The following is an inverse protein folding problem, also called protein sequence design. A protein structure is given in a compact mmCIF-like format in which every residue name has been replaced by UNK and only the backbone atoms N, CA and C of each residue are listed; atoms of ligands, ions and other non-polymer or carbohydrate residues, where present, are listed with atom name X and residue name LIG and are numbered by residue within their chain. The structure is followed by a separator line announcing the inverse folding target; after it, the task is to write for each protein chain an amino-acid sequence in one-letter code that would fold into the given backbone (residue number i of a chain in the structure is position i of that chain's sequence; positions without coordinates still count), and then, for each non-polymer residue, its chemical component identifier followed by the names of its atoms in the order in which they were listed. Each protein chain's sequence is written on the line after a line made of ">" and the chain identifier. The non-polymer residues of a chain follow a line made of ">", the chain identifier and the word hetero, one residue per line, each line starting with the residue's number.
data_IF_463460316537
#
_entry.id   IF_463460316537
#
_cell.length_a   1.000
_cell.length_b   1.000
_cell.length_c   1.000
_cell.angle_alpha   90.00
_cell.angle_beta   90.00
_cell.angle_gamma   90.00
#
_symmetry.space_group_name_H-M   'P 1'
#
loop_
_entity.id
_entity.type
_entity.pdbx_description
1 polymer ?
#
# COMPACT_ATOMS: atom_id res chain seq x y z
N UNK A 1 42.48 45.93 -40.40
CA UNK A 1 41.57 46.24 -38.96
C UNK A 1 40.41 46.46 -39.67
N UNK A 2 39.45 47.25 -40.19
CA UNK A 2 38.28 47.51 -40.26
C UNK A 2 37.52 47.15 -41.11
N UNK A 3 38.22 45.63 -41.91
CA UNK A 3 37.50 45.25 -42.95
C UNK A 3 37.15 43.86 -41.80
N UNK A 4 38.44 43.43 -41.27
CA UNK A 4 38.41 41.87 -40.01
C UNK A 4 36.85 42.44 -39.15
N UNK A 5 37.30 43.57 -38.58
CA UNK A 5 36.13 43.96 -37.45
C UNK A 5 34.50 44.22 -38.41
N UNK A 6 34.25 44.46 -39.85
CA UNK A 6 32.75 44.80 -40.27
C UNK A 6 32.48 43.63 -40.16
N UNK A 7 33.45 42.13 -40.75
CA UNK A 7 32.66 41.06 -40.70
C UNK A 7 33.05 40.09 -39.62
N UNK A 8 33.11 40.05 -38.60
CA UNK A 8 33.24 39.58 -37.31
C UNK A 8 31.81 40.45 -36.64
N UNK A 9 31.27 42.06 -36.72
CA UNK A 9 30.11 42.58 -36.58
C UNK A 9 29.11 42.00 -37.14
N UNK A 10 29.23 41.73 -38.47
CA UNK A 10 27.94 41.56 -39.43
C UNK A 10 27.67 39.87 -38.99
N UNK A 11 29.03 38.98 -38.58
CA UNK A 11 29.25 37.46 -38.11
C UNK A 11 28.05 37.38 -37.12
N UNK A 12 28.10 38.56 -36.11
CA UNK A 12 28.13 38.76 -34.90
C UNK A 12 26.61 38.99 -35.14
N UNK A 13 25.80 40.05 -35.59
CA UNK A 13 24.94 40.32 -35.86
C UNK A 13 23.74 39.09 -36.12
N UNK A 14 23.96 38.60 -37.39
CA UNK A 14 23.45 37.50 -37.62
C UNK A 14 23.22 36.56 -36.74
N UNK A 15 24.57 35.97 -36.28
CA UNK A 15 23.91 34.79 -34.81
C UNK A 15 23.37 35.51 -33.83
N UNK A 16 23.33 36.95 -33.56
CA UNK A 16 21.91 37.21 -32.58
C UNK A 16 20.79 37.14 -32.56
N UNK A 17 20.72 38.08 -34.04
CA UNK A 17 19.40 37.24 -34.74
C UNK A 17 18.70 36.27 -34.88
N UNK A 18 19.42 34.88 -35.10
CA UNK A 18 19.38 33.17 -35.30
C UNK A 18 18.75 32.60 -34.07
N UNK A 19 19.98 33.38 -32.80
CA UNK A 19 19.70 33.02 -31.32
C UNK A 19 18.09 33.66 -30.90
N UNK A 20 18.27 34.97 -31.45
CA UNK A 20 16.86 35.65 -30.98
C UNK A 20 15.21 34.22 -31.41
N UNK A 21 15.26 34.40 -32.23
CA UNK A 21 14.20 33.37 -33.13
C UNK A 21 14.60 32.00 -32.35
N UNK A 22 15.72 31.42 -32.32
CA UNK A 22 15.27 29.85 -31.62
C UNK A 22 15.44 29.78 -30.22
N UNK A 23 15.97 30.81 -29.69
CA UNK A 23 15.25 31.53 -28.14
C UNK A 23 13.64 31.44 -28.13
N UNK A 24 13.29 31.61 -28.81
CA UNK A 24 11.81 31.83 -28.79
C UNK A 24 11.01 30.57 -29.03
N UNK A 25 11.03 30.04 -30.23
CA UNK A 25 10.89 28.49 -29.50
C UNK A 25 10.93 27.92 -28.95
N UNK A 26 12.27 27.47 -28.50
CA UNK A 26 12.30 26.71 -27.31
C UNK A 26 11.37 27.19 -25.51
N UNK A 27 11.42 29.18 -25.60
CA UNK A 27 10.92 28.94 -24.55
C UNK A 27 9.13 29.02 -24.79
N UNK A 28 8.87 28.59 -26.01
CA UNK A 28 7.26 28.68 -26.23
C UNK A 28 7.26 26.84 -26.31
N UNK A 29 8.44 25.83 -26.59
CA UNK A 29 7.48 24.49 -26.53
C UNK A 29 8.44 24.18 -24.72
N UNK A 30 8.88 24.85 -24.16
CA UNK A 30 8.94 24.53 -22.99
C UNK A 30 7.84 24.96 -21.67
N UNK A 31 7.27 26.18 -22.05
CA UNK A 31 6.37 26.50 -21.45
C UNK A 31 5.00 25.82 -22.15
N UNK A 32 5.00 25.48 -23.04
CA UNK A 32 3.77 24.57 -23.54
C UNK A 32 3.67 23.32 -22.83
N UNK A 33 5.00 22.52 -22.49
CA UNK A 33 5.06 21.41 -21.93
C UNK A 33 4.59 21.03 -20.18
N UNK A 34 5.16 22.60 -19.92
CA UNK A 34 4.95 23.08 -18.72
C UNK A 34 2.97 23.23 -18.40
N UNK A 35 2.85 23.98 -18.97
CA UNK A 35 1.18 24.60 -18.97
C UNK A 35 0.41 23.39 -19.45
N UNK A 36 0.55 23.10 -20.61
CA UNK A 36 -0.35 22.03 -20.98
C UNK A 36 -0.23 20.37 -20.33
N UNK A 37 0.93 20.21 -21.00
CA UNK A 37 1.35 18.81 -21.12
C UNK A 37 1.44 17.76 -19.50
N UNK A 38 1.97 18.50 -18.85
CA UNK A 38 1.99 18.26 -17.14
C UNK A 38 1.17 18.21 -16.28
N UNK A 39 0.55 19.65 -16.40
CA UNK A 39 -0.72 19.34 -15.83
C UNK A 39 -1.68 18.53 -16.21
N UNK A 40 -1.92 18.35 -17.63
CA UNK A 40 -2.58 17.14 -18.05
C UNK A 40 -2.50 16.05 -17.09
N UNK A 41 -1.42 15.51 -17.30
CA UNK A 41 -0.58 14.08 -16.62
C UNK A 41 -0.61 13.91 -15.19
N UNK A 42 -0.64 15.46 -14.73
CA UNK A 42 -1.24 15.00 -13.18
C UNK A 42 -2.63 14.56 -13.31
N UNK A 43 -3.37 15.73 -13.62
CA UNK A 43 -4.81 15.25 -13.79
C UNK A 43 -5.30 14.14 -13.78
N UNK A 44 -4.80 13.31 -14.89
CA UNK A 44 -4.78 11.87 -15.83
C UNK A 44 -4.41 11.30 -14.40
N UNK A 45 -3.26 11.23 -13.58
CA UNK A 45 -2.75 9.98 -12.94
C UNK A 45 -3.55 10.18 -11.77
N UNK A 46 -4.26 11.51 -11.51
CA UNK A 46 -4.60 11.80 -10.43
C UNK A 46 -6.42 10.70 -10.28
N UNK A 47 -6.69 11.13 -11.48
CA UNK A 47 -8.09 10.51 -11.14
C UNK A 47 -8.00 8.79 -11.37
N UNK A 48 -6.51 8.00 -12.33
CA UNK A 48 -6.32 6.89 -12.32
C UNK A 48 -5.99 6.40 -11.07
N UNK A 49 -5.22 7.36 -9.99
CA UNK A 49 -4.83 6.94 -9.02
C UNK A 49 -6.27 6.83 -7.89
N UNK A 50 -6.69 7.64 -7.99
CA UNK A 50 -8.36 7.48 -7.09
C UNK A 50 -9.45 6.45 -7.12
N UNK A 51 -9.37 5.83 -8.79
CA UNK A 51 -10.00 4.65 -8.85
C UNK A 51 -9.03 3.46 -8.34
N UNK A 52 -7.87 3.50 -8.09
CA UNK A 52 -7.15 2.81 -7.97
C UNK A 52 -7.24 2.56 -6.18
N UNK A 53 -7.24 3.59 -5.99
CA UNK A 53 -7.25 3.57 -4.49
C UNK A 53 -9.02 2.92 -4.15
N UNK A 54 -10.13 3.51 -4.67
CA UNK A 54 -11.45 3.29 -4.33
C UNK A 54 -11.32 1.53 -3.99
N UNK A 55 -10.91 0.81 -5.17
CA UNK A 55 -11.30 -0.39 -5.59
C UNK A 55 -10.43 -0.85 -4.59
N UNK A 56 -8.89 -0.71 -3.92
CA UNK A 56 -8.41 -1.44 -2.99
C UNK A 56 -8.81 -1.00 -1.82
N UNK A 57 -9.80 0.28 -1.35
CA UNK A 57 -10.55 0.26 -0.28
C UNK A 57 -11.77 -0.09 0.24
N UNK A 58 -12.55 -0.37 -1.41
CA UNK A 58 -13.79 -1.49 -1.11
C UNK A 58 -13.64 -2.56 -1.27
N UNK A 59 -12.31 -4.06 -1.24
CA UNK A 59 -11.87 -4.79 -1.65
C UNK A 59 -11.53 -5.10 0.15
N UNK A 60 -10.74 -4.21 0.87
CA UNK A 60 -10.22 -4.17 2.01
C UNK A 60 -10.89 -3.71 3.14
N UNK A 61 -11.61 -2.90 3.06
CA UNK A 61 -12.64 -2.16 3.79
C UNK A 61 -13.37 -3.24 4.86
N UNK A 62 -13.70 -4.15 4.22
CA UNK A 62 -14.78 -5.27 4.69
C UNK A 62 -13.82 -6.44 5.26
N UNK A 63 -12.96 -6.80 4.64
CA UNK A 63 -11.88 -7.34 5.60
C UNK A 63 -11.57 -7.15 6.51
N UNK A 64 -10.71 -5.66 6.36
CA UNK A 64 -10.44 -5.17 7.98
C UNK A 64 -11.42 -5.13 8.98
N UNK A 65 -12.44 -4.80 8.55
CA UNK A 65 -13.53 -5.03 9.27
C UNK A 65 -13.89 -6.39 10.04
N UNK A 66 -13.71 -7.31 9.63
CA UNK A 66 -13.77 -8.65 9.89
C UNK A 66 -12.72 -8.61 10.71
N UNK A 67 -11.07 -8.73 10.12
CA UNK A 67 -10.29 -8.46 11.36
C UNK A 67 -9.81 -8.32 12.55
N UNK A 68 -10.57 -6.99 12.34
CA UNK A 68 -10.92 -6.37 13.62
C UNK A 68 -11.45 -6.97 14.64
N UNK A 69 -12.44 -7.16 14.36
CA UNK A 69 -13.63 -8.14 15.01
C UNK A 69 -13.33 -10.03 15.11
N UNK A 70 -12.69 -10.23 14.55
CA UNK A 70 -11.68 -11.78 14.95
C UNK A 70 -10.79 -11.35 15.68
N UNK A 71 -9.80 -10.10 15.96
CA UNK A 71 -8.97 -9.62 16.59
C UNK A 71 -10.18 -9.39 18.33
N UNK A 72 -10.93 -8.62 18.50
CA UNK A 72 -11.69 -8.53 19.46
C UNK A 72 -12.54 -10.02 20.14
N UNK A 73 -12.55 -10.89 19.00
CA UNK A 73 -13.11 -12.23 19.81
C UNK A 73 -12.28 -13.04 20.17
N UNK A 74 -11.23 -12.98 19.67
CA UNK A 74 -10.08 -14.09 20.18
C UNK A 74 -9.59 -13.16 21.45
N UNK A 75 -9.53 -12.21 21.71
CA UNK A 75 -8.88 -11.68 22.77
C UNK A 75 -9.72 -11.73 24.26
N UNK A 76 -11.13 -11.47 23.79
CA UNK A 76 -12.30 -11.92 24.56
C UNK A 76 -12.74 -13.55 25.14
N UNK A 77 -12.70 -14.08 23.82
CA UNK A 77 -12.29 -15.68 24.28
C UNK A 77 -11.48 -16.07 24.41
N UNK A 78 -10.40 -15.76 24.65
CA UNK A 78 -9.09 -16.87 25.51
C UNK A 78 -9.10 -16.03 27.11
N UNK A 79 -9.91 -14.94 27.73
CA UNK A 79 -10.01 -15.18 28.72
C UNK A 79 -10.48 -16.33 29.58
N UNK A 80 -10.91 -17.28 28.87
CA UNK A 80 -11.46 -18.45 29.68
C UNK A 80 -10.53 -19.72 28.99
N UNK A 81 -9.89 -19.50 28.80
CA UNK A 81 -8.63 -20.12 28.68
C UNK A 81 -7.94 -20.38 29.87
N UNK A 82 -7.67 -21.58 30.27
CA UNK A 82 -6.07 -21.93 31.28
C UNK A 82 -5.22 -22.92 31.06
N UNK A 83 -4.18 -22.46 31.36
CA UNK A 83 -2.90 -23.91 31.46
C UNK A 83 -3.06 -24.55 32.79
N UNK A 84 -3.26 -25.88 33.15
CA UNK A 84 -3.72 -26.66 33.97
C UNK A 84 -2.46 -26.39 34.78
N UNK A 85 -2.30 -26.23 36.49
CA UNK A 85 -1.46 -25.88 37.34
C UNK A 85 -0.36 -26.94 37.73
N UNK A 86 0.35 -26.47 37.58
CA UNK A 86 1.91 -27.55 37.86
C UNK A 86 2.79 -27.96 35.98
N UNK A 87 1.80 -27.36 35.06
CA UNK A 87 2.19 -27.77 33.68
C UNK A 87 3.49 -26.59 33.82
N UNK A 88 4.89 -27.64 33.10
CA UNK A 88 6.28 -27.04 33.02
C UNK A 88 6.15 -26.92 31.28
N UNK A 89 6.28 -25.96 30.84
CA UNK A 89 6.76 -25.39 29.99
C UNK A 89 7.79 -26.39 29.19
N UNK A 90 8.95 -27.24 29.25
CA UNK A 90 9.29 -28.34 28.90
C UNK A 90 8.65 -29.65 28.32
N UNK A 91 7.73 -30.01 29.33
CA UNK A 91 6.42 -30.78 28.92
C UNK A 91 5.40 -30.83 28.49
N UNK A 92 4.86 -29.33 27.94
CA UNK A 92 3.81 -29.00 27.32
C UNK A 92 4.55 -27.79 26.23
N UNK A 93 5.42 -27.86 25.89
CA UNK A 93 6.00 -26.48 24.90
C UNK A 93 4.75 -26.11 23.42
N UNK A 94 4.30 -26.89 22.92
CA UNK A 94 2.52 -26.61 22.15
C UNK A 94 1.88 -25.50 22.99
N UNK A 95 1.65 -25.61 24.06
CA UNK A 95 0.37 -25.05 25.37
C UNK A 95 0.63 -23.90 25.21
N UNK A 96 2.04 -23.39 25.62
CA UNK A 96 3.05 -22.56 25.99
C UNK A 96 2.88 -21.27 24.78
N UNK A 97 3.22 -22.35 23.19
CA UNK A 97 3.20 -21.39 22.09
C UNK A 97 1.73 -20.72 21.59
N UNK A 98 0.80 -21.73 21.55
CA UNK A 98 -0.66 -21.64 20.91
C UNK A 98 -0.91 -20.29 22.00
N UNK A 99 -0.86 -19.91 23.66
CA UNK A 99 -1.12 -19.59 24.09
C UNK A 99 -0.20 -18.15 23.84
N UNK A 100 0.65 -18.11 23.79
CA UNK A 100 1.27 -16.94 23.31
C UNK A 100 1.41 -16.30 22.16
N UNK A 101 0.79 -17.31 20.81
CA UNK A 101 0.38 -17.09 19.64
C UNK A 101 -1.39 -16.02 20.34
N UNK A 102 -1.92 -17.03 21.03
CA UNK A 102 -3.01 -16.35 21.62
C UNK A 102 -3.59 -14.86 21.91
N UNK A 103 -2.27 -14.43 22.72
CA UNK A 103 -1.73 -13.62 23.68
C UNK A 103 -1.43 -12.88 22.53
N UNK A 104 -0.60 -12.77 21.50
CA UNK A 104 -0.15 -11.94 20.67
C UNK A 104 -1.09 -11.29 19.52
N UNK A 105 -2.50 -12.11 18.88
CA UNK A 105 -3.27 -11.83 18.05
C UNK A 105 -4.18 -10.67 19.02
N UNK A 106 -4.46 -11.77 20.09
CA UNK A 106 -5.61 -11.13 20.81
C UNK A 106 -5.00 -9.17 21.60
N UNK A 107 -3.41 -8.99 21.65
CA UNK A 107 -3.45 -7.28 21.64
C UNK A 107 -3.53 -6.59 20.75
N UNK A 108 -4.11 -6.98 19.03
CA UNK A 108 -4.22 -6.22 18.38
C UNK A 108 -5.77 -5.92 18.53
N UNK A 109 -6.83 -6.48 19.71
CA UNK A 109 -7.51 -5.88 19.65
C UNK A 109 -7.97 -4.92 20.51
N UNK A 110 -6.91 -4.45 21.21
CA UNK A 110 -6.86 -3.10 22.17
C UNK A 110 -7.16 -2.10 21.69
N UNK A 111 -6.24 -1.52 20.38
CA UNK A 111 -6.32 -0.29 19.75
C UNK A 111 -8.06 -0.25 19.46
N UNK A 112 -8.80 -1.72 18.76
CA UNK A 112 -10.23 -0.92 18.38
C UNK A 112 -11.03 -1.26 19.41
N UNK A 113 -10.82 -1.60 20.32
CA UNK A 113 -11.90 -1.82 21.41
C UNK A 113 -11.81 -0.58 22.48
N UNK A 114 -10.34 0.33 22.48
CA UNK A 114 -10.25 1.42 22.74
C UNK A 114 -11.01 2.64 21.91
N UNK A 115 -10.81 2.38 20.81
CA UNK A 115 -10.86 3.57 19.62
C UNK A 115 -12.70 3.28 19.46
N UNK A 116 -13.03 1.87 19.53
CA UNK A 116 -14.40 1.75 18.75
C UNK A 116 -14.62 1.54 17.16
N UNK A 117 -13.38 2.06 16.88
CA UNK A 117 -13.26 1.81 15.13
C UNK A 117 -12.18 0.51 14.79
N UNK A 118 -12.37 0.32 13.96
CA UNK A 118 -11.30 -0.62 12.97
C UNK A 118 -10.32 -0.04 12.45
N UNK A 119 -9.05 -1.13 12.62
CA UNK A 119 -8.15 -0.97 11.14
C UNK A 119 -8.22 0.24 10.22
N UNK A 120 -7.68 0.97 9.65
CA UNK A 120 -7.64 1.75 8.66
C UNK A 120 -7.42 0.73 7.83
N UNK A 121 -7.72 0.52 6.42
CA UNK A 121 -7.27 0.18 5.38
C UNK A 121 -5.62 -0.09 5.01
N UNK A 122 -4.82 1.19 5.34
CA UNK A 122 -3.84 1.64 5.20
C UNK A 122 -2.33 1.03 6.44
N UNK A 123 -3.11 0.55 7.20
CA UNK A 123 -2.38 0.20 8.59
C UNK A 123 -0.96 -0.69 8.49
N UNK A 124 -1.23 -1.63 8.01
CA UNK A 124 -0.81 -2.81 7.94
C UNK A 124 0.06 -3.03 6.34
N UNK A 125 1.44 -3.28 6.36
CA UNK A 125 1.78 -3.60 4.69
C UNK A 125 1.64 -4.76 4.47
N UNK A 126 1.39 -5.42 3.10
CA UNK A 126 0.92 -7.01 2.60
C UNK A 126 1.70 -7.84 3.09
N UNK A 127 3.14 -7.64 4.00
CA UNK A 127 3.95 -8.76 4.20
C UNK A 127 3.22 -8.90 5.74
N UNK A 128 3.23 -7.72 6.34
CA UNK A 128 2.54 -7.76 7.81
C UNK A 128 1.30 -8.27 7.96
N UNK A 129 0.48 -8.19 6.74
CA UNK A 129 -0.84 -8.34 6.60
C UNK A 129 -0.94 -9.99 6.56
N UNK A 130 -0.24 -10.66 5.78
CA UNK A 130 0.54 -11.97 5.55
C UNK A 130 0.80 -12.82 6.84
N UNK A 131 1.87 -12.14 7.71
CA UNK A 131 2.14 -13.08 8.88
C UNK A 131 1.18 -12.92 9.77
N UNK A 132 0.10 -11.76 10.13
CA UNK A 132 -0.90 -12.25 11.02
C UNK A 132 -1.67 -12.96 10.60
N UNK A 133 -2.53 -13.25 9.22
CA UNK A 133 -3.05 -14.44 8.93
C UNK A 133 -2.32 -15.55 8.98
N UNK A 134 -1.26 -15.80 8.42
CA UNK A 134 -0.72 -16.68 8.85
C UNK A 134 -0.63 -17.54 9.98
N UNK A 135 -0.55 -16.68 11.37
CA UNK A 135 -0.68 -16.34 12.16
C UNK A 135 -2.01 -16.78 12.82
N UNK A 136 -2.84 -16.18 12.28
CA UNK A 136 -4.15 -17.11 12.48
C UNK A 136 -3.97 -18.14 11.94
N UNK A 137 -4.09 -18.47 11.11
CA UNK A 137 -4.10 -20.24 10.34
C UNK A 137 -3.54 -21.47 11.37
N UNK A 138 -2.39 -20.24 11.99
CA UNK A 138 -1.19 -21.47 13.29
C UNK A 138 -1.82 -21.59 14.10
N UNK A 139 -3.07 -20.68 14.92
CA UNK A 139 -4.16 -21.00 15.67
C UNK A 139 -4.64 -22.44 15.27
N UNK A 140 -5.88 -22.24 14.31
CA UNK A 140 -6.24 -23.15 13.42
C UNK A 140 -5.15 -24.67 14.05
N UNK A 141 -3.82 -24.33 13.05
CA UNK A 141 -2.84 -25.96 13.05
C UNK A 141 -2.30 -26.50 14.64
N UNK A 142 -1.45 -25.67 15.48
CA UNK A 142 -1.86 -25.97 17.01
C UNK A 142 -2.65 -26.71 17.33
N UNK A 143 -4.33 -25.94 17.82
CA UNK A 143 -4.85 -26.57 18.07
C UNK A 143 -5.45 -28.03 17.35
N UNK A 144 -5.59 -28.03 16.23
CA UNK A 144 -6.16 -29.50 15.57
C UNK A 144 -5.49 -30.12 15.18
N UNK A 145 -3.82 -30.20 14.87
CA UNK A 145 -2.80 -31.05 14.78
C UNK A 145 -2.21 -32.03 15.91
N UNK A 146 -2.26 -30.81 17.16
CA UNK A 146 -2.05 -31.25 18.51
C UNK A 146 -2.95 -31.32 19.31
N UNK A 147 -4.46 -31.40 18.79
CA UNK A 147 -5.26 -31.70 19.73
C UNK A 147 -4.90 -32.60 21.22
N UNK A 148 -4.73 -33.95 20.29
CA UNK A 148 -4.88 -35.09 21.45
C UNK A 148 -3.77 -34.59 23.11
N UNK A 149 -2.82 -34.00 22.05
CA UNK A 149 -1.59 -33.67 23.53
C UNK A 149 -1.90 -32.59 24.28
N UNK A 150 -2.55 -31.79 23.49
CA UNK A 150 -2.62 -30.47 24.57
C UNK A 150 -3.84 -30.34 25.71
N UNK A 151 -5.02 -31.14 25.23
CA UNK A 151 -6.00 -31.47 26.05
C UNK A 151 -5.68 -31.65 27.52
N UNK A 152 -4.74 -32.64 27.99
CA UNK A 152 -3.98 -32.74 29.31
C UNK A 152 -3.55 -31.87 30.24
N UNK A 153 -3.22 -30.66 29.32
CA UNK A 153 -2.53 -29.50 29.70
C UNK A 153 -2.63 -27.90 29.47
N UNK A 154 -4.48 -27.93 29.12
CA UNK A 154 -5.14 -27.07 29.31
C UNK A 154 -6.69 -27.26 29.31
N UNK A 155 -7.56 -25.88 30.05
CA UNK A 155 -9.47 -26.01 30.02
C UNK A 155 -9.33 -25.33 29.54
N UNK A 156 -10.66 -24.86 29.17
CA UNK A 156 -12.07 -23.71 28.82
C UNK A 156 -12.82 -24.12 29.51
N UNK A 157 -13.21 -22.72 29.57
CA UNK A 157 -14.59 -22.47 31.28
C UNK A 157 -15.88 -22.22 29.62
N UNK A 158 -15.97 -23.08 29.12
CA UNK A 158 -17.12 -23.22 27.85
C UNK A 158 -18.38 -22.59 28.65
N UNK A 159 -18.63 -22.77 30.12
CA UNK A 159 -19.92 -22.55 30.75
C UNK A 159 -20.00 -20.72 31.16
N UNK A 160 -18.51 -20.52 31.67
CA UNK A 160 -18.67 -18.93 31.66
C UNK A 160 -18.39 -18.31 30.40
N UNK A 161 -17.73 -18.81 29.18
CA UNK A 161 -17.41 -18.26 28.08
C UNK A 161 -19.38 -17.96 27.52
N UNK A 162 -20.20 -19.12 27.65
CA UNK A 162 -21.76 -18.54 27.66
C UNK A 162 -22.26 -18.01 28.27
N UNK A 163 -21.94 -17.81 29.33
CA UNK A 163 -22.77 -16.98 30.13
C UNK A 163 -22.38 -15.41 30.10
N UNK A 164 -21.04 -15.26 29.46
CA UNK A 164 -20.56 -13.98 29.53
C UNK A 164 -20.27 -13.39 28.13
N UNK A 165 -20.16 -14.39 27.60
CA UNK A 165 -19.29 -14.08 25.61
C UNK A 165 -20.98 -13.32 25.24
N UNK A 166 -21.16 -13.03 25.60
CA UNK A 166 -22.41 -11.75 24.66
C UNK A 166 -21.76 -11.13 23.52
N UNK A 167 -20.67 -10.16 24.05
CA UNK A 167 -19.81 -9.75 23.15
C UNK A 167 -19.51 -10.70 22.11
N UNK A 168 -18.55 -11.57 23.02
CA UNK A 168 -18.13 -12.76 21.92
C UNK A 168 -18.74 -12.96 20.62
N UNK A 169 -20.20 -13.02 20.99
CA UNK A 169 -21.15 -13.55 20.22
C UNK A 169 -21.02 -12.30 19.29
N UNK A 170 -21.27 -11.48 19.48
CA UNK A 170 -21.44 -10.16 18.12
C UNK A 170 -20.30 -9.76 17.43
N UNK A 171 -19.50 -10.14 18.53
CA UNK A 171 -17.98 -9.93 17.34
C UNK A 171 -18.03 -10.85 16.23
N UNK A 172 -18.03 -12.13 16.59
CA UNK A 172 -18.14 -13.92 15.66
C UNK A 172 -18.91 -13.65 14.52
N UNK A 173 -20.24 -12.89 15.19
CA UNK A 173 -21.03 -12.36 14.30
C UNK A 173 -20.90 -11.40 12.89
N UNK A 174 -19.99 -10.67 13.15
CA UNK A 174 -19.45 -9.48 12.67
C UNK A 174 -18.65 -10.43 11.75
N UNK A 175 -17.70 -10.84 12.21
CA UNK A 175 -16.94 -12.21 10.97
C UNK A 175 -17.71 -13.28 9.73
N UNK A 176 -18.49 -13.88 10.65
CA UNK A 176 -19.40 -14.76 9.94
C UNK A 176 -20.96 -14.67 10.58
N UNK A 177 -21.39 -13.61 9.81
CA UNK A 177 -23.42 -13.94 10.22
C UNK A 177 -23.54 -15.12 10.08
N UNK A 178 -24.18 -15.58 11.15
CA UNK A 178 -25.64 -16.53 11.69
C UNK A 178 -24.29 -18.19 11.60
N UNK A 179 -23.16 -18.01 11.00
CA UNK A 179 -22.54 -19.41 10.80
C UNK A 179 -22.89 -20.23 12.10
N UNK A 180 -21.84 -19.56 12.92
CA UNK A 180 -21.34 -20.01 14.51
C UNK A 180 -22.70 -19.75 15.88
N UNK A 181 -23.95 -19.99 15.43
CA UNK A 181 -24.62 -19.16 16.11
C UNK A 181 -25.55 -20.18 16.70
N UNK A 182 -25.61 -21.51 16.87
CA UNK A 182 -25.72 -22.91 17.68
C UNK A 182 -24.69 -23.19 18.18
N UNK A 183 -23.41 -23.35 17.78
CA UNK A 183 -21.96 -23.25 18.32
C UNK A 183 -21.86 -23.35 19.45
N UNK A 184 -21.55 -24.10 20.31
CA UNK A 184 -21.10 -23.81 22.18
C UNK A 184 -19.57 -23.28 21.64
N UNK A 185 -19.28 -22.08 22.64
CA UNK A 185 -17.94 -21.65 23.12
C UNK A 185 -16.91 -22.87 23.51
N UNK A 186 -15.71 -23.31 22.78
CA UNK A 186 -14.71 -24.06 23.37
C UNK A 186 -13.62 -23.42 22.65
N UNK A 187 -12.05 -24.31 22.61
CA UNK A 187 -11.47 -24.09 22.02
C UNK A 187 -11.45 -25.07 20.44
N UNK A 188 -12.06 -25.78 20.16
CA UNK A 188 -12.43 -26.09 18.50
C UNK A 188 -13.01 -25.16 17.78
N UNK A 189 -13.86 -24.54 18.44
CA UNK A 189 -14.80 -23.14 17.89
C UNK A 189 -13.89 -22.37 17.54
N UNK A 190 -12.33 -21.94 18.64
CA UNK A 190 -11.86 -20.99 18.17
C UNK A 190 -10.74 -21.18 17.29
N UNK A 191 -10.49 -22.27 16.88
CA UNK A 191 -9.44 -22.87 16.05
C UNK A 191 -10.33 -23.21 14.73
N UNK A 192 -11.47 -23.70 14.97
CA UNK A 192 -12.11 -23.61 13.21
C UNK A 192 -12.77 -21.70 12.88
N UNK A 193 -12.99 -21.05 13.75
CA UNK A 193 -12.83 -19.83 13.31
C UNK A 193 -11.97 -19.19 12.58
N UNK A 194 -10.42 -19.28 13.07
CA UNK A 194 -9.11 -18.90 12.73
C UNK A 194 -8.94 -19.82 11.43
N UNK A 195 -8.79 -20.78 11.13
CA UNK A 195 -8.92 -21.76 10.10
C UNK A 195 -9.89 -21.15 9.04
N UNK A 196 -11.71 -21.27 8.78
CA UNK A 196 -12.54 -20.33 8.36
C UNK A 196 -12.10 -19.13 7.87
N UNK A 197 -11.29 -18.35 8.78
CA UNK A 197 -11.27 -16.93 8.18
C UNK A 197 -9.76 -16.90 7.35
N UNK A 198 -8.76 -17.83 7.77
CA UNK A 198 -7.53 -17.85 6.67
C UNK A 198 -8.07 -17.98 5.21
N UNK A 199 -8.63 -19.26 5.30
CA UNK A 199 -9.33 -20.08 3.99
C UNK A 199 -10.65 -19.40 3.13
N UNK A 200 -11.65 -18.61 3.74
CA UNK A 200 -12.64 -18.08 3.20
C UNK A 200 -12.57 -16.60 3.42
N UNK A 201 -12.10 -15.94 3.86
CA UNK A 201 -11.64 -14.25 4.27
C UNK A 201 -10.04 -13.56 3.64
N UNK A 202 -9.04 -14.62 4.05
CA UNK A 202 -7.86 -13.90 3.79
C UNK A 202 -7.54 -14.46 2.65
N UNK A 203 -7.52 -16.05 2.31
CA UNK A 203 -7.08 -16.66 1.20
C UNK A 203 -7.34 -15.92 -0.48
N UNK A 204 -8.29 -15.75 -0.13
CA UNK A 204 -8.44 -15.05 -2.00
C UNK A 204 -8.42 -13.88 -2.13
N UNK A 205 -8.41 -13.09 -1.23
CA UNK A 205 -8.05 -11.75 -1.35
C UNK A 205 -6.26 -11.62 -1.25
N UNK A 206 -5.51 -12.83 -1.03
CA UNK A 206 -4.32 -12.61 -0.44
C UNK A 206 -3.26 -11.77 -1.69
N UNK A 207 -3.63 -11.61 -2.82
CA UNK A 207 -2.62 -10.95 -3.66
C UNK A 207 -3.04 -9.54 -4.01
N UNK A 208 -4.41 -9.03 -3.68
CA UNK A 208 -4.74 -8.05 -3.62
C UNK A 208 -3.88 -6.89 -2.69
N UNK A 209 -3.19 -7.11 -1.59
CA UNK A 209 -2.43 -6.28 -0.61
C UNK A 209 -1.06 -6.09 -1.78
N UNK A 210 -0.49 -7.26 -1.73
CA UNK A 210 1.03 -6.98 -2.60
C UNK A 210 0.54 -6.11 -4.54
N UNK A 211 -0.29 -6.63 -4.86
CA UNK A 211 -0.62 -5.77 -5.94
C UNK A 211 -0.30 -4.44 -6.15
N UNK A 212 -1.47 -4.25 -5.01
CA UNK A 212 -1.68 -2.55 -4.40
C UNK A 212 -0.12 -2.00 -4.33
N UNK A 213 0.31 -2.72 -3.41
CA UNK A 213 2.36 -1.97 -2.56
C UNK A 213 2.44 -1.78 -4.27
N UNK A 214 2.81 -2.75 -4.80
CA UNK A 214 3.63 -2.68 -6.51
C UNK A 214 3.00 -1.68 -7.11
N UNK A 215 1.78 -1.58 -7.07
CA UNK A 215 1.12 -0.08 -8.15
C UNK A 215 1.93 1.12 -7.81
N UNK A 216 1.48 1.07 -6.04
CA UNK A 216 1.95 2.23 -5.14
C UNK A 216 3.17 2.68 -5.69
N UNK A 217 4.31 1.51 -6.04
CA UNK A 217 6.44 1.66 -5.82
C UNK A 217 6.50 2.43 -7.20
N UNK A 218 5.29 1.92 -7.88
CA UNK A 218 5.43 2.27 -9.86
C UNK A 218 4.80 3.59 -9.94
N UNK A 219 3.77 4.07 -9.02
CA UNK A 219 3.20 5.42 -9.08
C UNK A 219 4.27 6.50 -8.35
N UNK A 220 5.21 6.15 -7.55
CA UNK A 220 5.89 7.42 -6.98
C UNK A 220 7.22 7.10 -7.75
N UNK A 221 7.63 5.81 -8.29
CA UNK A 221 8.56 5.85 -9.51
C UNK A 221 8.33 7.33 -10.23
N UNK A 222 6.98 7.17 -11.17
CA UNK A 222 6.55 8.03 -11.83
C UNK A 222 6.17 9.39 -11.32
N UNK A 223 5.86 9.52 -10.19
CA UNK A 223 5.79 11.13 -9.62
C UNK A 223 7.04 11.28 -9.47
N UNK A 224 7.81 10.74 -9.45
CA UNK A 224 9.68 11.09 -9.15
C UNK A 224 10.20 11.85 -10.16
N UNK A 225 9.83 11.15 -11.08
CA UNK A 225 10.69 10.92 -12.58
C UNK A 225 9.65 12.49 -13.58
N UNK A 226 8.33 12.61 -13.26
CA UNK A 226 7.54 13.75 -13.33
C UNK A 226 8.41 14.85 -12.68
N UNK A 227 8.63 14.64 -11.31
CA UNK A 227 8.88 16.20 -10.64
C UNK A 227 10.53 16.30 -10.98
N UNK A 228 11.04 15.33 -11.63
CA UNK A 228 12.64 15.76 -12.33
C UNK A 228 12.88 16.53 -12.83
N UNK A 229 11.71 16.19 -14.10
CA UNK A 229 11.49 16.80 -15.60
C UNK A 229 10.73 17.91 -15.30
N UNK A 230 9.79 18.53 -14.65
CA UNK A 230 9.46 19.59 -14.15
C UNK A 230 10.90 20.55 -13.63
N UNK A 231 11.48 20.01 -12.68
CA UNK A 231 12.78 20.48 -12.38
C UNK A 231 14.01 20.88 -13.71
N UNK A 232 13.75 19.44 -14.25
CA UNK A 232 15.33 20.03 -15.68
C UNK A 232 14.10 21.29 -16.59
N UNK A 233 12.69 21.29 -17.11
CA UNK A 233 11.93 22.25 -17.64
C UNK A 233 12.62 23.86 -17.03
N UNK A 234 11.82 23.44 -15.95
CA UNK A 234 12.41 25.25 -14.91
C UNK A 234 13.66 25.54 -14.86
N UNK A 235 14.86 24.56 -14.92
CA UNK A 235 16.25 25.09 -14.69
C UNK A 235 16.89 25.44 -16.11
N UNK A 236 16.06 24.73 -17.36
CA UNK A 236 16.34 25.16 -18.69
C UNK A 236 15.85 27.09 -18.94
N UNK A 237 14.52 26.96 -18.50
CA UNK A 237 14.11 28.39 -18.64
C UNK A 237 14.85 29.36 -17.70
N UNK A 238 14.96 29.06 -16.39
CA UNK A 238 16.01 29.63 -15.81
C UNK A 238 17.59 30.23 -16.53
N UNK A 239 17.93 28.73 -16.85
CA UNK A 239 19.59 29.17 -17.90
C UNK A 239 19.09 30.29 -18.83
N UNK A 240 18.25 29.55 -19.84
CA UNK A 240 17.76 30.82 -20.93
C UNK A 240 17.89 32.31 -20.41
N UNK A 241 17.07 32.56 -19.00
CA UNK A 241 16.19 34.21 -18.93
C UNK A 241 17.92 34.77 -18.54
N UNK A 242 18.60 34.14 -17.63
CA UNK A 242 20.25 34.56 -17.02
C UNK A 242 21.31 34.32 -18.05
N UNK A 243 21.43 33.30 -18.51
CA UNK A 243 22.55 33.02 -19.48
C UNK A 243 22.56 33.01 -20.87
N UNK A 244 21.38 33.70 -21.73
CA UNK A 244 20.97 33.64 -23.08
C UNK A 244 22.47 33.68 -23.64
N UNK A 245 22.97 34.75 -23.32
CA UNK A 245 23.92 35.77 -24.34
C UNK A 245 25.34 35.03 -23.96
N UNK A 246 25.16 34.02 -23.19
CA UNK A 246 26.63 33.47 -22.70
C UNK A 246 26.81 31.77 -23.07
N UNK A 247 25.52 31.28 -23.30
CA UNK A 247 25.54 30.10 -23.53
C UNK A 247 25.35 29.95 -24.59
N UNK A 248 25.92 28.36 -25.53
CA UNK A 248 25.34 28.88 -26.82
C UNK A 248 24.63 27.34 -27.00
N UNK A 249 24.33 28.03 -28.41
CA UNK A 249 22.86 28.26 -29.17
C UNK A 249 22.48 25.93 -28.90
N UNK A 250 23.69 25.75 -29.39
CA UNK A 250 24.02 24.10 -29.46
C UNK A 250 23.67 23.19 -27.96
N UNK A 251 23.52 23.98 -26.31
CA UNK A 251 23.37 23.55 -25.23
C UNK A 251 22.12 23.59 -25.21
N UNK A 252 21.45 24.87 -25.35
CA UNK A 252 20.45 25.32 -25.26
C UNK A 252 19.16 23.72 -26.03
N UNK A 253 19.55 23.96 -27.64
CA UNK A 253 18.59 22.88 -28.45
C UNK A 253 19.46 21.07 -27.67
N UNK A 254 20.25 20.98 -27.09
CA UNK A 254 20.06 19.68 -26.38
C UNK A 254 19.45 19.53 -25.22
N UNK A 255 18.92 20.57 -24.56
CA UNK A 255 18.28 20.85 -23.44
C UNK A 255 16.99 20.64 -23.64
N UNK A 256 16.50 21.40 -24.44
CA UNK A 256 15.34 21.36 -25.27
C UNK A 256 15.16 20.01 -26.10
N UNK A 257 15.54 18.88 -26.66
CA UNK A 257 15.45 17.80 -26.79
C UNK A 257 15.76 16.58 -25.55
N UNK A 258 16.42 17.12 -24.89
CA UNK A 258 16.30 16.20 -23.37
C UNK A 258 14.89 16.58 -22.54
N UNK A 259 14.66 17.48 -22.62
CA UNK A 259 13.20 17.83 -21.97
C UNK A 259 12.09 17.37 -23.10
N UNK A 260 12.10 17.17 -24.27
CA UNK A 260 11.13 16.36 -24.86
C UNK A 260 11.41 14.75 -24.81
N UNK A 261 12.80 14.13 -24.97
CA UNK A 261 12.69 13.20 -24.58
C UNK A 261 12.46 12.52 -23.11
N UNK A 262 12.73 13.33 -21.91
CA UNK A 262 12.30 12.99 -21.05
C UNK A 262 10.65 12.90 -20.90
N UNK A 263 9.72 13.85 -21.54
CA UNK A 263 8.37 13.94 -21.65
C UNK A 263 7.58 12.57 -21.93
N UNK A 264 8.40 12.60 -23.32
CA UNK A 264 8.31 11.03 -23.91
C UNK A 264 7.96 9.71 -23.11
N UNK A 265 9.20 9.61 -22.23
CA UNK A 265 9.66 9.23 -21.50
C UNK A 265 8.32 8.94 -19.69
N UNK A 266 7.90 9.91 -19.64
CA UNK A 266 6.74 10.02 -18.72
C UNK A 266 5.74 9.64 -19.08
N UNK A 267 4.92 9.77 -20.25
CA UNK A 267 3.82 9.69 -21.17
C UNK A 267 4.01 7.71 -21.31
N UNK A 268 5.34 7.33 -21.92
CA UNK A 268 5.50 5.99 -21.73
C UNK A 268 4.93 5.26 -20.15
N UNK A 269 5.73 5.66 -19.48
CA UNK A 269 5.26 5.03 -17.94
C UNK A 269 4.46 5.57 -17.75
N UNK A 270 3.37 6.46 -17.80
CA UNK A 270 1.85 6.89 -17.73
C UNK A 270 1.14 5.93 -18.23
N UNK A 271 1.09 5.46 -19.59
CA UNK A 271 0.40 4.47 -20.27
C UNK A 271 0.57 3.07 -19.31
N UNK A 272 1.71 3.08 -19.00
CA UNK A 272 2.32 1.97 -18.46
C UNK A 272 1.43 1.28 -17.00
N UNK A 273 1.47 2.34 -16.61
CA UNK A 273 0.41 2.69 -15.03
C UNK A 273 -0.76 2.68 -15.31
N UNK A 274 -1.51 3.18 -16.54
CA UNK A 274 -2.60 3.21 -16.36
C UNK A 274 -2.93 1.78 -16.93
N UNK A 275 -2.32 1.15 -18.12
CA UNK A 275 -2.34 -0.51 -18.76
C UNK A 275 -2.48 -0.71 -17.09
N UNK A 276 -1.37 -0.94 -16.42
CA UNK A 276 -1.52 -1.84 -14.80
C UNK A 276 -2.31 -1.54 -14.34
N UNK A 277 -3.30 -0.58 -13.60
CA UNK A 277 -3.98 0.30 -13.06
C UNK A 277 -5.73 -0.15 -13.65
N UNK A 278 -5.74 -0.59 -14.78
CA UNK A 278 -7.19 -1.31 -15.14
C UNK A 278 -7.31 -2.59 -15.11
N UNK A 279 -5.71 -3.66 -14.74
CA UNK A 279 -6.15 -4.85 -14.37
C UNK A 279 -5.84 -5.28 -13.21
N UNK A 280 -5.17 -4.39 -11.79
CA UNK A 280 -4.92 -4.53 -10.80
C UNK A 280 -6.81 -4.95 -10.39
N UNK A 281 -6.60 -5.93 -9.11
CA UNK A 281 -8.32 -6.36 -8.64
C UNK A 281 -9.23 -6.44 -9.59
N UNK A 282 -9.05 -6.90 -10.34
CA UNK A 282 -10.17 -7.25 -11.80
C UNK A 282 -9.94 -8.83 -11.58
#
# INVERSE_FOLDING_TARGET
>A
MKIVYFILDKALSSYYSAMEEQVSIIITIIVALLTGGFIILFLENQHVGANVIERYHFVMQPFMHRLSNYFKFLSSAKIYFSINKGTKKDDAEYVFLFNDLMDRLGHFAYPCIMSGQDYPVSKFSAKQLQEICEDINNVWYYWDRKRNYMIEYCSYDSYKAELFGKLDREYLNEVFPHKYDETNFSLGLISDVSGTFYTNVYEPIQHVPFEYERWCKKEDEFKRLTFVTIGLCMGTLVVILLLRYITPLCIMNFLTLLNIALLASCLYKFSKLESLARIVFR
#
